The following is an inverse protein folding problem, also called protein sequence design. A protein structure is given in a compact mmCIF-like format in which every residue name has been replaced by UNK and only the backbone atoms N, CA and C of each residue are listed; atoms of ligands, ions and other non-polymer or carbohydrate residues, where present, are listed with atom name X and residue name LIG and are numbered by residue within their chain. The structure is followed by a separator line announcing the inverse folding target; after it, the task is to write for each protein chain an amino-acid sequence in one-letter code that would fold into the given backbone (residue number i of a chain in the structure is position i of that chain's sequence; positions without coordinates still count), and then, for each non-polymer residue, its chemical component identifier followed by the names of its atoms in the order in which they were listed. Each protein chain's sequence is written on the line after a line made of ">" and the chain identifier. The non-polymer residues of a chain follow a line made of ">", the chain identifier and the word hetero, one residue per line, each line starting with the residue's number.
data_IF_168273732969
#
_entry.id   IF_168273732969
#
_cell.length_a   1.000
_cell.length_b   1.000
_cell.length_c   1.000
_cell.angle_alpha   90.00
_cell.angle_beta   90.00
_cell.angle_gamma   90.00
#
_symmetry.space_group_name_H-M   'P 1'
#
loop_
_entity.id
_entity.type
_entity.pdbx_description
1 polymer ?
#
# COMPACT_ATOMS: atom_id res chain seq x y z
N UNK A 1 -10.61 -29.72 58.16
CA UNK A 1 -9.42 -29.07 57.34
C UNK A 1 -8.91 -30.12 56.21
N UNK A 2 -9.63 -30.23 54.49
CA UNK A 2 -8.56 -30.75 54.10
C UNK A 2 -8.16 -29.61 52.77
N UNK A 3 -6.52 -30.01 52.90
CA UNK A 3 -5.49 -28.98 52.24
C UNK A 3 -6.12 -28.92 50.88
N UNK A 4 -6.66 -27.75 50.18
CA UNK A 4 -6.39 -27.69 48.69
C UNK A 4 -5.38 -27.83 48.15
N UNK A 5 -4.91 -28.70 46.99
CA UNK A 5 -3.82 -29.25 46.16
C UNK A 5 -4.17 -28.09 44.92
N UNK A 6 -3.35 -27.54 45.21
CA UNK A 6 -2.88 -26.36 44.06
C UNK A 6 -2.12 -26.66 42.71
N UNK A 7 -2.20 -27.96 42.19
CA UNK A 7 -2.10 -28.73 40.96
C UNK A 7 -3.05 -28.39 40.39
N UNK A 8 -4.42 -28.17 40.42
CA UNK A 8 -5.78 -28.21 39.84
C UNK A 8 -6.16 -27.15 39.05
N UNK A 9 -5.15 -25.56 39.72
CA UNK A 9 -5.54 -24.61 39.63
C UNK A 9 -4.27 -24.62 38.09
N UNK A 10 -3.24 -25.19 38.31
CA UNK A 10 -2.09 -24.65 37.48
C UNK A 10 -2.94 -25.49 35.95
N UNK A 11 -3.19 -26.79 35.64
CA UNK A 11 -3.96 -27.02 34.96
C UNK A 11 -4.76 -26.20 34.05
N UNK A 12 -5.87 -26.07 34.87
CA UNK A 12 -6.88 -24.99 34.42
C UNK A 12 -6.13 -23.70 33.59
N UNK A 13 -5.35 -22.85 34.05
CA UNK A 13 -4.36 -22.03 33.70
C UNK A 13 -3.58 -22.47 32.48
N UNK A 14 -3.11 -23.87 32.31
CA UNK A 14 -2.54 -24.35 30.92
C UNK A 14 -3.56 -24.33 30.10
N UNK A 15 -4.82 -24.86 30.35
CA UNK A 15 -5.91 -25.10 29.28
C UNK A 15 -6.36 -24.05 28.57
N UNK A 16 -6.86 -23.12 29.28
CA UNK A 16 -6.61 -21.55 28.86
C UNK A 16 -5.63 -20.58 28.13
N UNK A 17 -4.97 -21.23 27.95
CA UNK A 17 -3.83 -20.31 27.57
C UNK A 17 -3.59 -20.89 26.22
N UNK A 18 -4.44 -22.26 25.92
CA UNK A 18 -4.21 -22.87 24.32
C UNK A 18 -5.43 -22.69 24.13
N UNK A 19 -6.34 -22.32 24.47
CA UNK A 19 -7.52 -21.57 23.69
C UNK A 19 -7.04 -20.07 22.90
N UNK A 20 -5.97 -19.75 21.94
CA UNK A 20 -5.62 -18.92 21.50
C UNK A 20 -6.78 -18.76 20.04
N UNK A 21 -7.60 -17.89 19.97
CA UNK A 21 -8.49 -18.31 19.11
C UNK A 21 -7.73 -17.72 17.74
N UNK A 22 -7.65 -19.03 17.28
CA UNK A 22 -6.98 -18.87 15.67
C UNK A 22 -8.31 -18.06 14.83
N UNK A 23 -7.24 -16.62 14.61
CA UNK A 23 -7.57 -15.37 14.28
C UNK A 23 -7.13 -15.76 12.49
N UNK A 24 -8.77 -16.23 11.90
CA UNK A 24 -8.83 -16.34 10.45
C UNK A 24 -8.94 -15.09 10.46
N UNK A 25 -7.53 -14.42 9.61
CA UNK A 25 -7.90 -13.17 9.33
C UNK A 25 -8.69 -12.81 8.27
N UNK A 26 -9.61 -11.64 8.61
CA UNK A 26 -10.44 -11.84 7.63
C UNK A 26 -10.26 -10.81 6.30
N UNK A 27 -10.81 -10.62 5.46
CA UNK A 27 -10.23 -10.11 4.11
C UNK A 27 -10.47 -8.83 4.38
N UNK A 28 -11.18 -7.83 5.19
CA UNK A 28 -11.39 -6.47 6.01
C UNK A 28 -10.10 -6.30 6.37
N UNK A 29 -9.58 -6.79 7.45
CA UNK A 29 -8.91 -7.12 8.05
C UNK A 29 -7.31 -6.70 7.27
N UNK A 30 -7.55 -7.51 6.01
CA UNK A 30 -6.09 -7.45 5.19
C UNK A 30 -6.29 -6.77 4.31
N UNK A 31 -7.21 -6.02 3.57
CA UNK A 31 -7.40 -4.72 3.03
C UNK A 31 -7.12 -3.15 3.83
N UNK A 32 -7.63 -3.29 5.21
CA UNK A 32 -6.83 -2.35 6.00
C UNK A 32 -5.71 -2.27 6.46
N UNK A 33 -4.86 -3.24 6.36
CA UNK A 33 -3.52 -3.46 6.41
C UNK A 33 -2.46 -3.38 5.49
N UNK A 34 -3.40 -3.64 4.09
CA UNK A 34 -3.15 -3.21 3.14
C UNK A 34 -2.79 -1.84 2.31
N UNK A 35 -3.95 -0.97 3.03
CA UNK A 35 -3.73 0.49 3.04
C UNK A 35 -2.40 1.22 3.50
N UNK A 36 -1.71 0.60 4.16
CA UNK A 36 -0.87 1.30 5.18
C UNK A 36 0.13 0.78 4.11
N UNK A 37 0.52 0.03 3.47
CA UNK A 37 1.63 -0.79 3.36
C UNK A 37 2.01 -0.03 1.75
N UNK A 38 0.72 -0.10 0.82
CA UNK A 38 0.47 0.14 -0.77
C UNK A 38 0.60 1.39 -0.89
N UNK A 39 2.28 1.37 -1.70
CA UNK A 39 2.62 2.10 -2.06
C UNK A 39 1.79 3.24 -3.48
N UNK A 40 0.29 2.16 -4.14
CA UNK A 40 -0.20 2.91 -4.84
C UNK A 40 -0.94 3.70 -4.57
N UNK A 41 -1.82 3.05 -3.07
CA UNK A 41 -2.68 3.63 -2.77
C UNK A 41 -2.38 5.18 -2.04
N UNK A 42 -1.26 5.27 -1.17
CA UNK A 42 -0.31 5.96 -0.91
C UNK A 42 -0.07 7.63 -1.91
N UNK A 43 0.45 7.09 -2.94
CA UNK A 43 0.98 8.02 -4.00
C UNK A 43 -0.27 8.35 -4.42
N UNK A 44 -1.70 7.81 -4.76
CA UNK A 44 -2.95 8.80 -5.02
C UNK A 44 -3.21 9.54 -3.28
N UNK A 45 -3.47 9.20 -2.62
CA UNK A 45 -3.31 9.80 -1.35
C UNK A 45 -2.76 11.15 -0.87
N UNK A 46 -1.32 10.95 -1.22
CA UNK A 46 -0.57 12.17 -1.15
C UNK A 46 -0.92 12.99 -2.60
N UNK A 47 -1.34 12.96 -3.84
CA UNK A 47 -1.58 13.69 -4.93
C UNK A 47 -2.79 14.10 -4.37
N UNK A 48 -3.69 13.53 -3.74
CA UNK A 48 -4.88 14.21 -3.71
C UNK A 48 -4.68 15.62 -2.03
N UNK A 49 -3.93 15.19 -1.13
CA UNK A 49 -3.33 16.03 -0.15
C UNK A 49 -2.53 17.12 -1.11
N UNK A 50 -1.40 17.31 -2.08
CA UNK A 50 -1.08 18.07 -2.70
C UNK A 50 -2.05 18.51 -3.91
N UNK A 51 -3.42 18.55 -4.56
CA UNK A 51 -4.46 18.63 -5.24
C UNK A 51 -5.12 19.94 -4.13
N UNK A 52 -5.43 19.49 -3.35
CA UNK A 52 -5.45 20.52 -1.84
C UNK A 52 -4.89 21.81 -2.06
N UNK A 53 -3.59 21.04 -1.09
CA UNK A 53 -3.05 22.38 -1.49
C UNK A 53 -2.90 23.46 -2.63
N UNK A 54 -2.63 22.66 -3.84
CA UNK A 54 -2.54 23.98 -4.79
C UNK A 54 -4.12 24.81 -5.03
N UNK A 55 -5.56 23.82 -4.78
CA UNK A 55 -6.18 24.90 -4.66
C UNK A 55 -6.58 25.56 -3.77
N UNK A 56 -5.73 25.50 -2.25
CA UNK A 56 -5.44 26.78 -1.02
C UNK A 56 -4.32 27.58 -2.03
N UNK A 57 -3.29 27.08 -2.35
CA UNK A 57 -2.65 28.22 -3.14
C UNK A 57 -2.93 28.84 -4.22
N UNK A 58 -4.09 28.84 -5.23
CA UNK A 58 -4.67 29.33 -6.22
C UNK A 58 -5.79 30.57 -5.28
N UNK A 59 -6.21 30.54 -4.17
CA UNK A 59 -7.05 30.98 -3.01
C UNK A 59 -6.25 32.05 -3.05
N UNK A 60 -5.15 31.69 -2.70
CA UNK A 60 -3.86 32.85 -2.39
C UNK A 60 -4.41 33.96 -3.04
N UNK A 61 -4.18 33.53 -4.47
CA UNK A 61 -4.34 35.26 -5.44
C UNK A 61 -5.35 35.75 -4.96
N UNK A 62 -6.16 35.72 -4.42
CA UNK A 62 -7.74 36.53 -4.20
C UNK A 62 -6.84 37.50 -2.94
N UNK A 63 -6.28 37.09 -1.92
CA UNK A 63 -5.70 37.68 -0.58
C UNK A 63 -4.76 38.68 -0.55
N UNK A 64 -4.94 39.19 0.09
CA UNK A 64 -3.85 40.87 0.47
C UNK A 64 -2.67 40.31 0.30
N UNK A 65 -1.63 40.60 -0.12
CA UNK A 65 -0.09 40.17 -0.04
C UNK A 65 0.63 41.11 0.63
N UNK A 66 1.74 40.88 1.11
CA UNK A 66 2.49 41.73 1.46
C UNK A 66 4.23 40.94 1.64
N UNK A 67 4.52 41.71 1.02
CA UNK A 67 6.62 41.92 0.28
C UNK A 67 7.31 42.89 1.26
N UNK A 68 8.00 42.05 2.39
CA UNK A 68 9.76 43.16 2.08
C UNK A 68 10.62 42.72 1.58
N UNK A 69 11.09 43.66 0.76
CA UNK A 69 12.24 43.69 -0.28
C UNK A 69 13.61 44.73 0.51
N UNK A 70 14.56 43.44 -0.03
CA UNK A 70 16.02 44.44 0.67
C UNK A 70 17.23 44.06 -0.47
N UNK A 71 17.62 45.26 -1.19
CA UNK A 71 18.68 45.20 -2.33
C UNK A 71 19.88 46.12 -1.98
N UNK A 72 20.93 44.91 -1.82
CA UNK A 72 22.22 46.41 -2.38
C UNK A 72 22.75 46.10 -3.56
N UNK A 73 23.08 46.91 -4.25
CA UNK A 73 23.41 46.96 -5.49
C UNK A 73 25.16 47.97 -5.54
N UNK A 74 25.45 47.45 -6.32
CA UNK A 74 26.81 48.05 -6.49
C UNK A 74 27.66 48.24 -8.22
N UNK A 75 27.05 49.61 -8.17
CA UNK A 75 27.52 50.11 -9.50
C UNK A 75 28.76 50.57 -9.56
N UNK A 76 29.06 50.03 -10.92
CA UNK A 76 30.49 51.02 -11.40
C UNK A 76 30.58 51.58 -13.14
N UNK A 77 30.85 53.01 -12.79
CA UNK A 77 30.40 53.74 -14.07
C UNK A 77 31.62 54.14 -14.61
N UNK A 78 32.33 53.75 -15.74
CA UNK A 78 33.20 54.41 -16.21
C UNK A 78 32.88 55.24 -17.60
N UNK A 79 33.32 56.84 -17.66
CA UNK A 79 33.04 57.54 -18.35
C UNK A 79 34.27 57.25 -19.28
N UNK A 80 34.58 57.53 -20.59
CA UNK A 80 35.51 57.20 -21.24
C UNK A 80 36.07 58.84 -21.54
N UNK A 81 35.19 59.70 -21.90
CA UNK A 81 35.39 61.56 -22.17
C UNK A 81 34.54 61.99 -20.86
N UNK A 82 35.20 62.91 -20.14
CA UNK A 82 36.44 63.24 -19.22
C UNK A 82 36.38 61.18 -18.29
N UNK A 83 37.46 60.90 -18.02
CA UNK A 83 37.53 59.89 -17.87
C UNK A 83 37.15 60.18 -16.04
N UNK A 84 36.12 59.81 -15.98
CA UNK A 84 35.38 59.42 -14.59
C UNK A 84 34.92 58.04 -13.89
N UNK A 85 35.36 57.54 -13.17
CA UNK A 85 35.17 56.30 -12.27
C UNK A 85 34.50 56.52 -11.06
N UNK A 86 33.41 56.27 -11.19
CA UNK A 86 32.25 56.61 -10.32
C UNK A 86 31.63 55.21 -9.50
N UNK A 87 32.38 54.65 -8.53
CA UNK A 87 31.36 53.46 -7.60
C UNK A 87 30.48 54.19 -6.40
N UNK A 88 29.18 53.61 -6.93
CA UNK A 88 28.40 53.83 -6.14
C UNK A 88 27.79 52.44 -5.40
N UNK A 89 27.17 52.20 -4.14
CA UNK A 89 26.60 51.50 -3.36
C UNK A 89 25.30 52.10 -2.92
N UNK A 90 24.32 51.45 -3.87
CA UNK A 90 22.84 51.81 -2.94
C UNK A 90 22.46 50.17 -2.62
N UNK A 91 21.61 50.55 -1.64
CA UNK A 91 20.89 50.32 -0.37
C UNK A 91 19.70 50.44 -0.62
N UNK A 92 18.59 49.69 -0.87
CA UNK A 92 17.12 49.49 -1.00
C UNK A 92 16.42 48.71 0.29
N UNK A 93 16.00 49.27 0.97
CA UNK A 93 14.53 48.68 1.65
C UNK A 93 13.65 49.25 1.38
N UNK A 94 12.47 47.65 1.20
CA UNK A 94 11.02 48.54 0.39
C UNK A 94 9.80 47.81 1.20
N UNK A 95 8.78 48.16 1.67
CA UNK A 95 7.61 47.27 2.02
C UNK A 95 6.83 47.80 1.02
N UNK A 96 6.29 46.46 0.11
CA UNK A 96 5.12 46.33 -0.89
C UNK A 96 3.64 45.68 -0.51
N UNK A 97 2.39 46.77 -0.32
CA UNK A 97 1.41 45.91 0.14
C UNK A 97 0.10 45.82 -1.10
N UNK A 98 0.51 44.85 -1.82
CA UNK A 98 -0.96 44.67 -2.91
C UNK A 98 -2.42 43.68 -2.40
N UNK A 99 -3.69 44.03 -2.55
CA UNK A 99 -4.56 43.93 -2.66
C UNK A 99 -5.48 43.75 -4.32
N UNK A 100 -5.93 42.59 -4.84
CA UNK A 100 -6.34 42.57 -6.15
C UNK A 100 -7.83 43.05 -5.95
N UNK A 101 -8.48 43.54 -6.48
CA UNK A 101 -10.00 43.96 -6.00
C UNK A 101 -10.96 43.09 -7.11
N UNK A 102 -10.40 43.65 -8.02
CA UNK A 102 -10.86 42.61 -9.49
C UNK A 102 -10.35 42.23 -10.46
N UNK A 103 -10.02 40.58 -10.21
CA UNK A 103 -9.20 39.44 -11.18
C UNK A 103 -10.27 38.56 -11.47
N UNK A 104 -10.89 38.66 -12.49
CA UNK A 104 -11.60 37.11 -13.13
C UNK A 104 -10.65 36.22 -13.44
N UNK A 105 -9.78 36.31 -13.91
CA UNK A 105 -9.07 35.03 -14.13
C UNK A 105 -8.53 34.21 -12.68
N UNK A 106 -7.74 35.08 -11.38
CA UNK A 106 -7.71 34.62 -10.01
C UNK A 106 -8.88 33.59 -9.80
N UNK A 107 -9.64 34.07 -9.71
CA UNK A 107 -11.50 33.14 -9.23
C UNK A 107 -11.46 32.34 -10.43
N UNK A 108 -11.59 31.92 -11.83
CA UNK A 108 -11.01 31.16 -12.31
C UNK A 108 -10.29 29.96 -12.46
N UNK A 109 -8.84 30.33 -11.66
CA UNK A 109 -7.74 29.77 -11.46
C UNK A 109 -8.04 28.78 -10.30
N UNK A 110 -8.52 29.64 -9.14
CA UNK A 110 -9.31 28.67 -8.22
C UNK A 110 -10.17 27.79 -8.39
N UNK A 111 -11.41 28.13 -9.31
CA UNK A 111 -12.08 27.15 -9.29
C UNK A 111 -11.66 26.12 -10.50
N UNK A 112 -10.87 25.85 -11.02
CA UNK A 112 -9.77 25.06 -11.34
C UNK A 112 -9.01 24.49 -10.50
N UNK A 113 -8.48 25.06 -9.59
CA UNK A 113 -7.99 24.30 -8.52
C UNK A 113 -8.89 23.67 -7.67
N UNK A 114 -9.94 24.00 -7.16
CA UNK A 114 -11.18 23.05 -7.14
C UNK A 114 -11.41 21.83 -8.03
N UNK A 115 -12.01 22.00 -9.00
CA UNK A 115 -12.00 20.69 -10.13
C UNK A 115 -10.93 20.05 -10.12
N UNK A 116 -9.16 20.46 -10.16
CA UNK A 116 -8.00 19.11 -9.67
C UNK A 116 -8.31 18.72 -8.59
N UNK A 117 -9.09 19.18 -7.58
CA UNK A 117 -9.41 18.12 -6.04
C UNK A 117 -10.21 17.26 -6.52
N UNK A 118 -11.57 17.39 -7.07
CA UNK A 118 -12.51 16.48 -7.34
C UNK A 118 -11.68 15.53 -8.35
N UNK A 119 -11.32 15.74 -9.08
CA UNK A 119 -10.51 15.45 -9.93
C UNK A 119 -9.28 13.84 -8.86
N UNK A 120 -8.35 14.40 -8.34
CA UNK A 120 -7.73 13.54 -7.10
C UNK A 120 -8.17 12.85 -6.63
N UNK A 121 -9.56 13.30 -5.82
CA UNK A 121 -10.49 12.47 -5.08
C UNK A 121 -10.89 10.78 -6.27
N UNK A 122 -11.41 11.30 -7.37
CA UNK A 122 -11.85 9.89 -8.14
C UNK A 122 -10.53 9.28 -8.47
N UNK A 123 -9.26 9.45 -8.77
CA UNK A 123 -8.11 8.78 -8.44
C UNK A 123 -7.66 7.98 -7.60
N UNK A 124 -8.45 8.72 -6.19
CA UNK A 124 -7.96 7.91 -5.12
C UNK A 124 -9.13 6.83 -4.68
N UNK A 125 -10.29 7.30 -4.92
CA UNK A 125 -11.27 6.34 -4.87
C UNK A 125 -10.89 4.82 -6.16
N UNK A 126 -10.53 5.63 -6.99
CA UNK A 126 -10.63 4.17 -8.14
C UNK A 126 -9.01 3.12 -7.06
N UNK A 127 -8.01 3.84 -7.14
CA UNK A 127 -6.64 3.16 -6.42
C UNK A 127 -7.73 2.30 -5.29
N UNK A 128 -8.22 3.06 -4.53
CA UNK A 128 -9.28 2.51 -3.57
C UNK A 128 -9.43 0.79 -3.66
N UNK A 129 -10.65 1.12 -4.76
CA UNK A 129 -11.13 0.46 -5.46
C UNK A 129 -10.02 -1.43 -6.40
N UNK A 130 -8.65 -0.78 -6.98
CA UNK A 130 -7.61 -1.45 -7.47
C UNK A 130 -7.44 -2.31 -6.42
N UNK A 131 -6.32 -1.75 -5.13
CA UNK A 131 -6.09 -2.33 -3.99
C UNK A 131 -7.17 -3.21 -3.71
N UNK A 132 -8.42 -2.98 -3.26
CA UNK A 132 -9.46 -4.02 -2.99
C UNK A 132 -9.37 -5.34 -3.90
N UNK A 133 -9.54 -5.19 -4.98
CA UNK A 133 -9.50 -6.75 -5.84
C UNK A 133 -7.98 -7.11 -6.16
N UNK A 134 -6.68 -6.29 -5.86
CA UNK A 134 -5.79 -6.98 -5.99
C UNK A 134 -5.57 -7.74 -4.68
N UNK A 135 -6.12 -7.44 -3.29
CA UNK A 135 -5.94 -8.13 -1.63
C UNK A 135 -7.03 -9.29 -2.02
N UNK A 136 -8.36 -9.01 -2.64
CA UNK A 136 -9.32 -9.93 -2.71
C UNK A 136 -8.53 -10.98 -3.79
N UNK A 137 -7.93 -10.67 -4.68
CA UNK A 137 -7.57 -11.87 -5.74
C UNK A 137 -6.25 -12.81 -4.87
N UNK A 138 -5.43 -11.56 -4.39
CA UNK A 138 -4.09 -12.60 -3.97
C UNK A 138 -4.79 -13.68 -2.69
N UNK A 139 -5.84 -13.30 -2.16
CA UNK A 139 -6.26 -13.63 -1.09
C UNK A 139 -7.26 -15.22 -1.21
N UNK A 140 -7.92 -15.24 -2.12
CA UNK A 140 -8.30 -16.13 -3.30
C UNK A 140 -7.49 -16.91 -3.37
N UNK A 141 -6.30 -16.33 -4.00
CA UNK A 141 -5.13 -17.16 -5.09
C UNK A 141 -4.76 -18.31 -4.11
N UNK A 142 -4.34 -17.97 -2.31
CA UNK A 142 -3.77 -18.30 -1.38
C UNK A 142 -4.47 -19.41 -0.89
N UNK A 143 -6.11 -18.93 -0.66
CA UNK A 143 -7.26 -20.55 -0.34
C UNK A 143 -7.10 -21.53 -1.21
N UNK A 144 -6.87 -20.81 -2.83
CA UNK A 144 -7.00 -22.00 -3.64
C UNK A 144 -5.58 -22.93 -3.57
N UNK A 145 -4.38 -22.21 -3.31
CA UNK A 145 -3.17 -23.41 -3.29
C UNK A 145 -3.48 -23.99 -2.07
N UNK A 146 -3.76 -23.44 -1.12
CA UNK A 146 -4.23 -24.69 -0.15
C UNK A 146 -4.66 -25.70 -0.23
N UNK A 147 -6.34 -25.91 -0.54
CA UNK A 147 -7.25 -26.28 -0.96
C UNK A 147 -6.14 -27.09 -2.21
N UNK A 148 -5.68 -27.11 -3.21
CA UNK A 148 -4.63 -27.41 -4.22
C UNK A 148 -4.05 -28.94 -3.21
N UNK A 149 -3.23 -27.89 -2.57
CA UNK A 149 -2.28 -29.02 -1.58
C UNK A 149 -3.04 -29.85 -0.61
N UNK A 150 -3.99 -29.62 -0.32
CA UNK A 150 -4.71 -30.55 0.40
C UNK A 150 -4.98 -31.74 -0.45
N UNK A 151 -5.85 -31.28 -1.44
CA UNK A 151 -6.10 -32.52 -2.91
C UNK A 151 -5.13 -33.64 -2.73
N UNK A 152 -3.97 -32.73 -3.13
CA UNK A 152 -3.25 -33.59 -3.65
C UNK A 152 -2.41 -34.28 -2.60
N UNK A 153 -2.52 -33.79 -1.66
CA UNK A 153 -2.09 -34.61 -0.40
C UNK A 153 -3.12 -36.25 -0.16
N UNK A 154 -3.88 -35.57 0.03
CA UNK A 154 -5.15 -36.86 -0.20
C UNK A 154 -5.25 -37.65 -1.38
N UNK A 155 -4.78 -37.27 -2.55
CA UNK A 155 -5.00 -38.28 -3.77
C UNK A 155 -3.32 -38.99 -3.33
N UNK A 156 -2.29 -38.42 -3.02
CA UNK A 156 -0.87 -38.83 -2.63
C UNK A 156 -1.23 -40.23 -1.97
N UNK A 157 -1.84 -40.13 -0.73
CA UNK A 157 -2.08 -40.97 0.48
C UNK A 157 -2.79 -42.06 -0.51
N UNK A 158 -3.99 -41.82 -1.38
CA UNK A 158 -5.06 -42.88 -2.08
C UNK A 158 -4.42 -43.54 -2.84
N UNK A 159 -3.26 -43.13 -3.65
CA UNK A 159 -2.47 -43.93 -4.28
C UNK A 159 -1.34 -44.83 -4.19
N UNK A 160 -0.62 -43.96 -2.84
CA UNK A 160 0.18 -44.96 -2.32
C UNK A 160 -0.63 -45.86 -1.26
N UNK A 161 -1.79 -46.08 -0.96
CA UNK A 161 -2.15 -47.41 -0.58
C UNK A 161 -2.84 -47.91 -1.61
N UNK A 162 -2.93 -47.45 -3.00
CA UNK A 162 -3.22 -48.94 -3.77
C UNK A 162 -2.33 -49.29 -4.58
N UNK A 163 -0.92 -48.55 -4.39
CA UNK A 163 0.38 -49.30 -4.74
C UNK A 163 0.75 -50.56 -3.57
N UNK A 164 0.29 -50.19 -2.31
CA UNK A 164 0.79 -51.24 -1.32
C UNK A 164 -0.27 -52.58 -1.67
N UNK A 165 -1.61 -52.05 -2.02
CA UNK A 165 -2.49 -53.39 -2.65
C UNK A 165 -1.97 -54.30 -3.59
N UNK A 166 -1.41 -53.52 -4.80
CA UNK A 166 -0.83 -54.38 -5.25
C UNK A 166 0.12 -54.53 -5.76
N UNK A 167 0.99 -54.42 -4.63
CA UNK A 167 2.70 -55.08 -4.60
C UNK A 167 2.15 -56.03 -3.56
N UNK A 168 1.22 -56.44 -2.55
CA UNK A 168 0.72 -57.69 -1.81
C UNK A 168 0.31 -58.47 -3.15
N UNK A 169 -1.01 -57.83 -3.68
CA UNK A 169 -1.52 -58.80 -4.58
C UNK A 169 -0.57 -59.75 -5.58
N UNK A 170 0.75 -59.31 -5.54
CA UNK A 170 1.79 -59.74 -6.67
C UNK A 170 2.20 -60.72 -6.11
N UNK A 171 2.54 -60.50 -4.71
CA UNK A 171 3.43 -61.09 -3.66
C UNK A 171 2.52 -62.37 -3.41
N UNK A 172 1.15 -62.60 -3.41
CA UNK A 172 0.21 -63.59 -3.09
C UNK A 172 -0.23 -64.38 -4.51
N UNK A 173 0.14 -63.42 -5.61
CA UNK A 173 0.46 -64.35 -7.15
C UNK A 173 -1.20 -63.87 -7.96
N UNK A 174 -2.21 -62.80 -7.09
CA UNK A 174 -3.30 -62.38 -7.60
C UNK A 174 -3.43 -61.47 -8.82
N UNK A 175 -2.29 -61.19 -9.14
CA UNK A 175 -2.19 -59.68 -10.28
C UNK A 175 -0.99 -59.84 -10.95
N UNK A 176 -0.67 -59.25 -11.96
CA UNK A 176 0.93 -59.15 -12.90
C UNK A 176 1.51 -58.48 -12.45
N UNK A 177 2.80 -58.77 -12.91
CA UNK A 177 3.92 -57.50 -12.32
C UNK A 177 3.73 -56.39 -13.32
N UNK A 178 3.28 -56.30 -14.33
CA UNK A 178 2.68 -55.06 -15.15
C UNK A 178 1.38 -54.24 -14.27
N UNK A 179 0.66 -55.22 -13.54
CA UNK A 179 -0.29 -54.17 -12.44
C UNK A 179 0.61 -53.60 -11.62
N UNK A 180 1.21 -54.25 -10.82
CA UNK A 180 2.06 -53.62 -10.03
C UNK A 180 3.35 -52.64 -10.21
N UNK A 181 3.96 -52.22 -11.51
CA UNK A 181 4.76 -51.33 -12.88
C UNK A 181 3.63 -50.49 -12.65
N UNK A 182 2.50 -50.63 -13.13
CA UNK A 182 1.59 -49.39 -13.65
C UNK A 182 1.48 -48.41 -11.75
N UNK A 183 1.07 -49.39 -11.03
CA UNK A 183 0.59 -48.28 -10.25
C UNK A 183 1.59 -48.02 -9.37
N UNK A 184 3.03 -48.26 -9.16
CA UNK A 184 4.42 -47.71 -9.21
C UNK A 184 4.53 -46.45 -9.75
N UNK A 185 4.44 -46.59 -11.38
CA UNK A 185 4.30 -44.85 -12.54
C UNK A 185 3.01 -44.17 -11.89
N UNK A 186 1.95 -44.28 -11.42
CA UNK A 186 1.28 -43.90 -10.88
C UNK A 186 1.28 -43.08 -9.60
N UNK A 187 2.02 -43.88 -8.67
CA UNK A 187 2.61 -43.09 -7.55
C UNK A 187 3.77 -41.86 -7.66
N UNK A 188 4.69 -42.25 -9.16
CA UNK A 188 5.72 -41.85 -9.17
C UNK A 188 5.34 -40.17 -9.84
N UNK A 189 3.79 -40.10 -10.52
CA UNK A 189 3.52 -39.01 -10.88
C UNK A 189 2.65 -38.01 -10.03
N UNK A 190 2.03 -38.23 -9.07
CA UNK A 190 1.92 -37.50 -8.13
C UNK A 190 2.99 -36.61 -7.23
#
# INVERSE_FOLDING_TARGET
>A
MTPFRPLSILSLALCAALCAPAQAQSLLELVESARTYDTAWQSARAQLDAAARKADQARAGLLPSAALTGGLTRSNVELSKPKIENTGTAQTVGINASQPLYRPANRITLEQGQRGVDVAKAQLDAATQDLLVRVSKAYFDVLAAQDTLTFVQAQKAAVSEQLAAAKRNFEVGTTTVTDSREAQARYDLV
#
